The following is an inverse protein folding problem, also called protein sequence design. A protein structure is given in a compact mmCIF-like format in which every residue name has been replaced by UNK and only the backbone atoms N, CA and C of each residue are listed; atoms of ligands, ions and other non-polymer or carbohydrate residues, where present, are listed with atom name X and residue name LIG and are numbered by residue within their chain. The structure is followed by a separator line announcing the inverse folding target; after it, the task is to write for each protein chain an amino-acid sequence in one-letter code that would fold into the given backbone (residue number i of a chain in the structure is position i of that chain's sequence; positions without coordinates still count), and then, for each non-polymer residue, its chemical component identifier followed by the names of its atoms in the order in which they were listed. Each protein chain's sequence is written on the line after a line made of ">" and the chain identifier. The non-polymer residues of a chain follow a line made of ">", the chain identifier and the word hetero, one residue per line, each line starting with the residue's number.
data_IF_714565637612
#
_entry.id   IF_714565637612
#
_cell.length_a   1.000
_cell.length_b   1.000
_cell.length_c   1.000
_cell.angle_alpha   90.00
_cell.angle_beta   90.00
_cell.angle_gamma   90.00
#
_symmetry.space_group_name_H-M   'P 1'
#
loop_
_entity.id
_entity.type
_entity.pdbx_description
1 polymer ?
#
# COMPACT_ATOMS: atom_id res chain seq x y z
N UNK A 1 5.23 7.22 20.74
CA UNK A 1 4.84 8.14 21.37
C UNK A 1 3.26 9.13 20.83
N UNK A 2 1.92 9.30 22.25
CA UNK A 2 0.88 8.96 21.20
C UNK A 2 0.48 10.78 20.40
N UNK A 3 1.36 11.63 20.86
CA UNK A 3 1.24 12.55 19.80
C UNK A 3 1.56 12.41 18.73
N UNK A 4 2.49 11.98 18.49
CA UNK A 4 3.31 11.79 17.30
C UNK A 4 2.48 10.66 16.56
N UNK A 5 2.01 9.88 17.09
CA UNK A 5 1.30 8.79 15.92
C UNK A 5 -0.21 9.68 15.52
N UNK A 6 -0.76 10.46 16.85
CA UNK A 6 -2.06 11.26 16.33
C UNK A 6 -1.84 12.15 14.95
N UNK A 7 -0.40 13.13 15.06
CA UNK A 7 -0.07 13.69 14.34
C UNK A 7 -0.38 13.30 12.99
N UNK A 8 0.49 11.84 12.67
CA UNK A 8 0.59 10.97 11.70
C UNK A 8 -0.39 10.70 11.54
N UNK A 9 -1.65 9.99 11.78
CA UNK A 9 -3.58 9.96 11.48
C UNK A 9 -3.82 11.11 10.88
N UNK A 10 -3.67 12.26 11.38
CA UNK A 10 -4.20 13.34 11.10
C UNK A 10 -3.76 13.96 9.43
N UNK A 11 -2.72 14.12 9.58
CA UNK A 11 -1.70 13.98 7.96
C UNK A 11 -2.26 12.86 7.04
N UNK A 12 -2.59 11.79 7.79
CA UNK A 12 -2.99 11.02 6.81
C UNK A 12 -4.67 10.73 6.34
N UNK A 13 -5.22 11.26 7.26
CA UNK A 13 -6.69 11.72 7.09
C UNK A 13 -6.44 12.57 5.34
N UNK A 14 -5.86 13.46 5.72
CA UNK A 14 -6.21 15.21 5.28
C UNK A 14 -5.44 14.59 3.61
N UNK A 15 -4.07 13.40 3.40
CA UNK A 15 -3.87 12.96 2.21
C UNK A 15 -4.83 11.85 1.42
N UNK A 16 -5.63 11.41 2.33
CA UNK A 16 -6.48 10.26 1.39
C UNK A 16 -7.72 11.20 0.97
N UNK A 17 -8.29 12.22 1.82
CA UNK A 17 -9.57 12.91 1.32
C UNK A 17 -8.74 13.60 0.10
N UNK A 18 -7.40 14.09 0.05
CA UNK A 18 -7.33 14.56 -1.10
C UNK A 18 -6.93 14.00 -2.66
N UNK A 19 -6.52 12.63 -2.61
CA UNK A 19 -6.58 11.97 -3.33
C UNK A 19 -7.51 11.34 -3.67
N UNK A 20 -8.70 10.85 -2.68
CA UNK A 20 -10.18 10.97 -3.30
C UNK A 20 -10.85 11.82 -4.43
N UNK A 21 -10.81 13.04 -3.41
CA UNK A 21 -11.52 14.39 -3.97
C UNK A 21 -11.21 14.62 -5.29
N UNK A 22 -9.60 14.08 -5.90
CA UNK A 22 -9.24 14.26 -7.05
C UNK A 22 -9.32 12.80 -7.87
N UNK A 23 -10.12 12.02 -7.18
CA UNK A 23 -10.77 10.80 -8.27
C UNK A 23 -9.50 9.99 -8.46
N UNK A 24 -8.41 10.17 -7.59
CA UNK A 24 -7.73 9.04 -7.38
C UNK A 24 -8.21 7.98 -6.20
N UNK A 25 -7.22 6.79 -5.83
CA UNK A 25 -7.31 5.76 -4.94
C UNK A 25 -5.97 5.62 -4.34
N UNK A 26 -6.20 5.74 -2.95
CA UNK A 26 -5.54 6.00 -1.97
C UNK A 26 -5.28 4.58 -1.53
N UNK A 27 -3.78 4.36 -1.93
CA UNK A 27 -3.04 3.19 -1.45
C UNK A 27 -2.17 3.06 -0.42
N UNK A 28 -2.02 2.30 0.74
CA UNK A 28 -0.48 2.33 1.00
C UNK A 28 0.56 1.71 0.62
N UNK A 29 1.38 2.49 0.87
CA UNK A 29 2.92 1.50 0.26
C UNK A 29 3.27 1.29 0.90
N UNK A 30 4.02 -0.02 0.59
CA UNK A 30 5.06 -0.83 1.53
C UNK A 30 4.87 -0.73 2.98
N UNK A 31 3.30 -1.57 3.80
CA UNK A 31 3.26 -1.23 4.96
C UNK A 31 4.07 -1.66 6.32
N UNK A 32 4.92 -2.71 5.45
CA UNK A 32 6.13 -3.14 6.52
C UNK A 32 6.70 -2.14 7.42
N UNK A 33 7.26 -0.95 6.52
CA UNK A 33 8.22 -0.18 6.76
C UNK A 33 7.70 0.82 7.61
N UNK A 34 5.89 0.74 7.90
CA UNK A 34 5.77 1.38 9.36
C UNK A 34 6.25 0.74 10.50
N UNK A 35 6.60 -0.68 10.90
CA UNK A 35 6.84 -0.83 12.19
C UNK A 35 5.80 -0.82 13.17
N UNK A 36 4.87 -1.03 12.62
CA UNK A 36 3.74 -0.70 13.16
C UNK A 36 2.29 -1.19 12.74
N UNK A 37 1.94 -2.71 13.29
CA UNK A 37 0.92 -3.06 12.64
C UNK A 37 -0.55 -2.35 13.20
N UNK A 38 -0.21 -1.82 14.36
CA UNK A 38 -1.57 -1.36 14.61
C UNK A 38 -2.30 0.20 13.98
N UNK A 39 -1.25 0.70 13.75
CA UNK A 39 -1.08 2.40 12.99
C UNK A 39 -1.85 1.54 11.78
N UNK A 40 -0.87 0.23 10.78
CA UNK A 40 -1.71 0.14 9.41
C UNK A 40 -3.07 -0.07 9.84
N UNK A 41 -3.66 -1.01 10.76
CA UNK A 41 -5.09 -1.28 10.45
C UNK A 41 -5.58 -0.17 10.80
N UNK A 42 -5.15 0.54 11.48
CA UNK A 42 -6.16 1.99 11.47
C UNK A 42 -6.40 2.90 10.47
N UNK A 43 -5.13 2.73 9.59
CA UNK A 43 -5.60 3.39 8.31
C UNK A 43 -6.11 3.04 7.29
N UNK A 44 -5.77 1.28 7.32
CA UNK A 44 -7.14 0.54 6.22
C UNK A 44 -8.41 0.72 7.14
N UNK A 45 -8.72 1.40 8.25
CA UNK A 45 -9.98 1.54 8.37
C UNK A 45 -10.85 2.95 7.92
N UNK A 46 -9.63 4.13 7.66
CA UNK A 46 -10.03 5.04 8.02
C UNK A 46 -9.84 5.95 6.09
N UNK A 47 -10.41 5.00 5.25
CA UNK A 47 -10.05 5.45 4.02
C UNK A 47 -9.38 5.07 2.69
N UNK A 48 -8.42 4.25 3.18
CA UNK A 48 -7.77 3.68 2.25
C UNK A 48 -8.27 2.25 1.38
N UNK A 49 -8.18 2.55 -0.10
CA UNK A 49 -9.02 1.70 -0.81
C UNK A 49 -7.79 0.76 -1.53
N UNK A 50 -6.52 0.64 -0.93
CA UNK A 50 -5.98 -0.33 -1.33
C UNK A 50 -4.79 -1.07 -0.20
N UNK A 51 -3.65 -1.73 -0.18
CA UNK A 51 -2.44 -2.12 0.01
C UNK A 51 -1.50 -2.42 -0.94
N UNK A 52 -0.14 -2.17 -0.90
CA UNK A 52 0.69 -3.04 -1.74
C UNK A 52 1.38 -4.14 -0.92
N UNK A 53 0.82 -5.24 -0.95
CA UNK A 53 1.29 -6.81 -0.28
C UNK A 53 2.40 -6.99 -0.91
N UNK A 54 2.71 -6.73 -2.55
CA UNK A 54 3.41 -7.19 -2.64
C UNK A 54 4.91 -6.48 -3.35
N UNK A 55 5.61 -7.12 -2.42
CA UNK A 55 6.82 -5.74 -2.22
C UNK A 55 7.79 -6.72 -1.99
N UNK A 56 9.26 -6.15 -2.49
CA UNK A 56 10.36 -6.79 -2.08
C UNK A 56 11.57 -6.94 -0.51
N UNK A 57 10.73 -6.29 0.11
CA UNK A 57 11.01 -6.53 1.98
C UNK A 57 10.41 -7.34 2.54
N UNK A 58 9.06 -7.46 2.29
CA UNK A 58 8.15 -8.37 2.73
C UNK A 58 7.96 -9.89 2.78
N UNK A 59 8.33 -10.78 3.46
CA UNK A 59 9.06 -11.68 3.00
C UNK A 59 7.38 -12.54 3.16
N UNK A 60 7.55 -14.15 3.11
CA UNK A 60 5.89 -15.05 2.80
C UNK A 60 5.31 -14.44 3.72
N UNK A 61 5.12 -14.15 5.44
CA UNK A 61 4.38 -14.18 5.96
C UNK A 61 4.13 -12.98 5.65
N UNK A 62 4.81 -11.43 5.55
CA UNK A 62 4.09 -10.45 5.69
C UNK A 62 3.38 -10.14 4.19
N UNK A 63 3.38 -10.64 3.35
CA UNK A 63 2.57 -10.84 2.00
C UNK A 63 1.72 -11.36 2.24
N UNK A 64 1.37 -12.42 2.98
CA UNK A 64 0.02 -13.28 3.57
C UNK A 64 -0.58 -12.57 4.95
N UNK A 65 0.24 -11.71 5.48
CA UNK A 65 -0.96 -10.84 6.59
C UNK A 65 -1.59 -9.81 5.80
N UNK A 66 -0.63 -9.04 4.94
CA UNK A 66 -0.96 -7.98 4.03
C UNK A 66 -2.22 -8.40 3.19
N UNK A 67 -2.23 -9.15 2.17
CA UNK A 67 -3.34 -9.90 1.65
C UNK A 67 -4.26 -10.23 2.44
N UNK A 68 -4.43 -11.11 3.45
CA UNK A 68 -5.21 -11.00 4.56
C UNK A 68 -6.46 -9.97 4.67
N UNK A 69 -5.53 -8.99 5.42
CA UNK A 69 -5.80 -7.54 5.62
C UNK A 69 -6.64 -7.27 4.43
N UNK A 70 -5.99 -7.17 3.38
CA UNK A 70 -7.11 -6.74 2.42
C UNK A 70 -7.94 -7.72 2.24
N UNK A 71 -8.77 -9.04 2.24
CA UNK A 71 -9.46 -9.33 2.06
C UNK A 71 -10.49 -9.20 3.57
N UNK A 72 -9.87 -8.56 4.16
CA UNK A 72 -10.90 -8.62 5.07
C UNK A 72 -11.60 -6.96 5.03
N UNK A 73 -10.59 -6.14 4.53
CA UNK A 73 -11.23 -4.51 4.43
C UNK A 73 -11.68 -4.22 2.96
N UNK A 74 -11.54 -5.40 2.19
CA UNK A 74 -12.34 -5.34 1.04
C UNK A 74 -11.46 -4.30 0.43
N UNK A 75 -9.88 -4.74 0.09
CA UNK A 75 -8.73 -3.37 -0.26
C UNK A 75 -8.59 -4.46 -1.65
N UNK A 76 -8.02 -3.07 -2.35
CA UNK A 76 -7.48 -3.59 -3.76
C UNK A 76 -5.88 -4.07 -3.50
N UNK A 77 -4.90 -5.07 -3.74
CA UNK A 77 -4.19 -5.50 -3.75
C UNK A 77 -3.15 -4.74 -4.95
N UNK A 78 -1.98 -4.07 -4.14
CA UNK A 78 -1.02 -3.44 -5.79
C UNK A 78 0.38 -4.20 -5.11
N UNK A 79 1.34 -3.80 -5.77
CA UNK A 79 2.72 -4.79 -5.41
C UNK A 79 3.73 -4.08 -6.49
N UNK A 80 5.08 -3.52 -6.25
CA UNK A 80 6.32 -3.14 -7.04
C UNK A 80 7.16 -3.10 -6.47
N UNK A 81 8.15 -3.18 -6.95
CA UNK A 81 9.53 -2.86 -6.65
C UNK A 81 10.57 -1.31 -6.07
N UNK A 82 9.84 -1.20 -5.87
CA UNK A 82 10.42 0.44 -5.53
C UNK A 82 11.41 0.67 -5.78
N UNK A 83 11.88 0.55 -7.24
CA UNK A 83 12.77 0.90 -7.79
C UNK A 83 12.69 2.41 -8.22
N UNK A 84 14.42 2.81 -7.66
CA UNK A 84 14.86 4.19 -7.49
C UNK A 84 15.78 4.78 -8.70
N UNK A 85 16.50 3.83 -9.38
CA UNK A 85 17.41 3.94 -10.15
C UNK A 85 18.70 4.70 -9.26
N UNK A 86 19.09 4.12 -8.22
CA UNK A 86 20.24 4.16 -7.34
C UNK A 86 21.22 3.53 -7.59
N UNK A 87 22.10 3.59 -7.92
CA UNK A 87 23.88 2.72 -8.21
C UNK A 87 23.35 2.03 -6.46
N UNK A 88 24.09 0.94 -6.80
CA UNK A 88 23.75 -0.19 -5.43
C UNK A 88 23.44 -0.84 -4.94
N UNK A 89 21.52 -0.04 -5.15
CA UNK A 89 20.24 0.03 -4.23
C UNK A 89 19.50 -1.20 -5.28
N UNK A 90 19.37 -2.22 -4.58
CA UNK A 90 18.84 -3.17 -5.36
C UNK A 90 16.73 -3.21 -5.21
N UNK A 91 15.95 -2.98 -6.23
CA UNK A 91 16.78 -3.50 -7.54
C UNK A 91 17.43 -2.27 -8.63
N UNK A 92 18.29 -3.16 -9.11
CA UNK A 92 18.97 -1.97 -10.15
C UNK A 92 18.49 -2.03 -11.06
N UNK A 93 17.38 -2.69 -11.74
CA UNK A 93 17.36 -2.93 -13.07
C UNK A 93 15.80 -2.97 -13.17
N UNK A 94 14.95 -2.46 -14.02
CA UNK A 94 13.32 -2.71 -14.13
C UNK A 94 13.30 -4.32 -14.41
N UNK A 95 12.19 -4.69 -13.85
CA UNK A 95 12.24 -5.96 -13.92
C UNK A 95 12.83 -7.27 -13.05
N UNK A 96 13.72 -6.95 -12.13
CA UNK A 96 14.38 -7.62 -11.26
C UNK A 96 13.40 -8.55 -10.46
N UNK A 97 12.44 -7.43 -10.01
CA UNK A 97 10.86 -7.53 -9.43
C UNK A 97 9.75 -7.47 -9.69
N UNK A 98 8.98 -8.37 -10.37
CA UNK A 98 7.75 -8.25 -10.80
C UNK A 98 6.25 -8.58 -10.01
N UNK A 99 5.53 -7.91 -10.85
CA UNK A 99 4.15 -8.10 -9.70
C UNK A 99 3.09 -8.98 -10.65
N UNK A 100 2.04 -10.19 -10.50
CA UNK A 100 1.35 -10.44 -11.49
C UNK A 100 0.48 -9.60 -12.00
N UNK A 101 0.25 -9.22 -13.27
CA UNK A 101 -0.79 -8.68 -14.14
C UNK A 101 -2.02 -8.71 -13.38
N UNK A 102 -2.72 -9.66 -12.26
CA UNK A 102 -4.30 -9.41 -12.20
C UNK A 102 -4.63 -8.26 -11.45
N UNK A 103 -3.28 -8.01 -10.52
CA UNK A 103 -3.34 -6.88 -9.15
C UNK A 103 -3.43 -5.52 -10.40
N UNK A 104 -2.97 -5.49 -11.37
CA UNK A 104 -3.36 -4.21 -12.21
C UNK A 104 -4.92 -3.95 -12.89
N UNK A 105 -5.03 -5.15 -13.41
CA UNK A 105 -6.48 -5.29 -14.19
C UNK A 105 -7.27 -4.35 -12.80
N UNK A 106 -7.18 -4.88 -11.81
CA UNK A 106 -8.21 -4.85 -10.59
C UNK A 106 -8.30 -2.90 -10.37
N UNK A 107 -6.97 -2.76 -10.53
CA UNK A 107 -6.46 -1.13 -10.69
C UNK A 107 -7.45 -0.35 -11.49
N UNK A 108 -6.81 -0.90 -12.80
CA UNK A 108 -7.66 -0.13 -13.89
C UNK A 108 -9.11 -0.52 -14.12
N UNK A 109 -9.83 -1.44 -13.64
CA UNK A 109 -11.24 -1.64 -13.54
C UNK A 109 -12.14 -0.38 -13.46
N UNK A 110 -12.58 -0.17 -14.43
CA UNK A 110 -14.15 0.78 -14.45
C UNK A 110 -14.95 0.92 -13.38
N UNK A 111 -14.83 1.53 -12.43
CA UNK A 111 -16.14 1.55 -11.73
C UNK A 111 -18.09 1.00 -12.24
N UNK A 112 -17.84 0.61 -11.50
CA UNK A 112 -19.19 0.01 -12.18
C UNK A 112 -20.85 1.17 -12.66
N UNK A 113 -21.18 1.73 -13.35
CA UNK A 113 -22.06 3.12 -13.25
C UNK A 113 -23.41 2.46 -12.47
#
# INVERSE_FOLDING_TARGET
>A
KPAYVSHYRLEAEEIIDLIKNSGGTPVLAHPKLIHNDALVEELLKNGIEGIEAIYPKHDEEDTKRYLELAEKYHLLVTGGSDFHGIPGRWPQQIGEFVVDDCYAEELYREPEL
#
